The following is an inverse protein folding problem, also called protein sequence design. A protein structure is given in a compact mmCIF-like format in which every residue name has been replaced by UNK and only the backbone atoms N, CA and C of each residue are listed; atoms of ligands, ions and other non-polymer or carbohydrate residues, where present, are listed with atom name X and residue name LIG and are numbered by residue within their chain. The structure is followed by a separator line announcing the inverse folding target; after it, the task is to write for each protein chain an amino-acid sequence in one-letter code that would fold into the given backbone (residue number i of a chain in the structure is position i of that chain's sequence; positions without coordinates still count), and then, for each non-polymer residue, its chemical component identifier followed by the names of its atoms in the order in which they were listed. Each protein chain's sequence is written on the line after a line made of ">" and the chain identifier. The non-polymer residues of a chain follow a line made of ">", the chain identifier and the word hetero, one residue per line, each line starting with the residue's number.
data_IF_421792925376
#
_entry.id   IF_421792925376
#
_cell.length_a   1.000
_cell.length_b   1.000
_cell.length_c   1.000
_cell.angle_alpha   90.00
_cell.angle_beta   90.00
_cell.angle_gamma   90.00
#
_symmetry.space_group_name_H-M   'P 1'
#
loop_
_entity.id
_entity.type
_entity.pdbx_description
1 polymer ?
#
# COMPACT_ATOMS: atom_id res chain seq x y z
N UNK A 1 -53.70 -35.16 1.83
CA UNK A 1 -52.38 -34.97 2.27
C UNK A 1 -51.07 -34.62 1.61
N UNK A 2 -50.77 -32.90 0.77
CA UNK A 2 -50.59 -32.24 -0.24
C UNK A 2 -48.93 -32.02 0.54
N UNK A 3 -47.79 -32.77 0.69
CA UNK A 3 -46.49 -32.07 1.21
C UNK A 3 -45.93 -31.41 0.02
N UNK A 4 -45.93 -30.12 0.73
CA UNK A 4 -44.47 -28.68 -0.54
C UNK A 4 -43.49 -29.47 -0.21
N UNK A 5 -42.62 -29.84 -0.59
CA UNK A 5 -41.33 -29.47 -0.02
C UNK A 5 -40.93 -28.15 -0.54
N UNK A 6 -40.65 -27.39 -0.04
CA UNK A 6 -39.96 -26.41 0.88
C UNK A 6 -38.55 -26.04 -0.10
N UNK A 7 -38.36 -26.06 -1.32
CA UNK A 7 -37.08 -25.70 -1.67
C UNK A 7 -36.14 -24.60 -1.48
N UNK A 8 -35.33 -24.45 -0.18
CA UNK A 8 -34.42 -23.66 0.16
C UNK A 8 -33.26 -23.44 -0.44
N UNK A 9 -33.70 -22.58 -1.50
CA UNK A 9 -32.18 -22.09 -2.76
C UNK A 9 -30.86 -21.53 -1.63
N UNK A 10 -30.08 -22.36 -1.55
CA UNK A 10 -29.03 -21.63 -0.72
C UNK A 10 -27.77 -20.74 -1.56
N UNK A 11 -28.43 -19.08 -2.00
CA UNK A 11 -27.71 -18.64 -2.33
C UNK A 11 -26.33 -18.17 -1.38
N UNK A 12 -25.39 -18.88 -1.78
CA UNK A 12 -23.90 -18.57 -0.93
C UNK A 12 -23.28 -17.55 -2.27
N UNK A 13 -23.46 -16.51 -1.45
CA UNK A 13 -23.56 -14.46 -1.89
C UNK A 13 -21.59 -14.70 -1.40
N UNK A 14 -20.98 -15.18 -2.72
CA UNK A 14 -19.39 -15.21 -2.65
C UNK A 14 -18.78 -13.86 -2.44
N UNK A 15 -19.24 -12.98 -1.15
CA UNK A 15 -18.08 -11.91 -1.20
C UNK A 15 -16.74 -11.98 -0.97
N UNK A 16 -16.25 -11.83 -2.00
CA UNK A 16 -14.95 -11.52 -2.63
C UNK A 16 -14.58 -10.15 -1.69
N UNK A 17 -13.84 -10.87 -0.88
CA UNK A 17 -12.95 -9.50 -0.33
C UNK A 17 -12.14 -9.16 -1.36
N UNK A 18 -11.82 -7.92 -1.95
CA UNK A 18 -10.69 -7.46 -2.18
C UNK A 18 -9.80 -7.20 -1.38
N UNK A 19 -8.93 -7.89 -1.64
CA UNK A 19 -7.47 -7.59 -0.40
C UNK A 19 -7.22 -6.41 -1.38
N UNK A 20 -6.64 -5.49 -0.96
CA UNK A 20 -5.71 -5.09 -1.91
C UNK A 20 -4.40 -5.71 -1.81
N UNK A 21 -3.56 -5.32 -3.19
CA UNK A 21 -2.86 -6.01 -3.82
C UNK A 21 -1.27 -5.02 -3.20
N UNK A 22 -0.27 -6.44 -2.90
CA UNK A 22 1.06 -5.48 -2.43
C UNK A 22 1.20 -4.74 -3.80
N UNK A 23 2.19 -3.99 -3.90
CA UNK A 23 2.79 -3.20 -4.90
C UNK A 23 3.40 -3.69 -6.28
N UNK A 24 3.63 -3.13 -6.96
CA UNK A 24 3.65 -3.97 -8.19
C UNK A 24 5.78 -3.81 -8.41
N UNK A 25 6.77 -4.62 -8.79
CA UNK A 25 7.38 -4.71 -9.05
C UNK A 25 8.09 -2.81 -9.64
N UNK A 26 7.10 -2.39 -10.94
CA UNK A 26 7.26 -1.14 -11.34
C UNK A 26 7.55 -0.10 -10.33
N UNK A 27 6.53 0.13 -9.87
CA UNK A 27 5.90 0.95 -8.62
C UNK A 27 6.89 0.94 -7.36
N UNK A 28 7.99 -0.35 -6.95
CA UNK A 28 8.90 -0.14 -6.34
C UNK A 28 10.42 0.01 -6.65
N UNK A 29 10.56 0.15 -8.43
CA UNK A 29 11.59 0.68 -8.88
C UNK A 29 11.78 2.28 -9.13
N UNK A 30 9.69 3.03 -9.45
CA UNK A 30 9.48 4.03 -9.50
C UNK A 30 10.31 4.84 -7.76
N UNK A 31 9.61 4.50 -7.07
CA UNK A 31 9.84 4.67 -5.56
C UNK A 31 11.09 4.79 -5.50
N UNK A 32 11.99 3.98 -5.52
CA UNK A 32 13.59 3.97 -5.74
C UNK A 32 13.69 4.94 -6.37
N UNK A 33 13.69 5.56 -7.87
CA UNK A 33 14.17 6.37 -8.90
C UNK A 33 14.01 7.66 -8.12
N UNK A 34 12.94 7.79 -8.01
CA UNK A 34 12.07 8.89 -7.01
C UNK A 34 12.87 9.49 -5.70
N UNK A 35 13.13 8.54 -4.90
CA UNK A 35 14.11 8.56 -3.72
C UNK A 35 15.48 8.87 -3.88
N UNK A 36 16.07 8.20 -5.04
CA UNK A 36 17.20 8.42 -5.67
C UNK A 36 17.56 10.06 -5.71
N UNK A 37 16.77 10.10 -6.51
CA UNK A 37 16.63 11.45 -7.21
C UNK A 37 16.79 12.77 -6.25
N UNK A 38 16.24 12.54 -4.93
CA UNK A 38 15.87 13.61 -3.50
C UNK A 38 17.27 13.40 -3.04
N UNK A 39 17.55 12.27 -2.59
CA UNK A 39 18.56 11.70 -1.74
C UNK A 39 19.81 11.76 -1.74
N UNK A 40 19.63 11.07 -3.22
CA UNK A 40 21.30 10.15 -3.80
C UNK A 40 21.48 9.36 -2.55
N UNK A 41 20.93 8.61 -1.75
CA UNK A 41 21.31 7.97 -0.94
C UNK A 41 20.68 6.36 -1.48
N UNK A 42 21.73 5.30 -1.93
CA UNK A 42 21.40 4.35 -2.72
C UNK A 42 20.93 3.00 -1.43
N UNK A 43 21.83 3.10 -0.16
CA UNK A 43 20.97 2.25 1.13
C UNK A 43 19.94 2.24 1.58
N UNK A 44 19.53 3.91 2.17
CA UNK A 44 18.71 4.34 2.11
C UNK A 44 17.44 3.92 1.15
N UNK A 45 17.54 4.33 -0.01
CA UNK A 45 16.37 4.18 -0.99
C UNK A 45 15.62 2.77 -1.40
N UNK A 46 16.67 2.22 -1.19
CA UNK A 46 16.86 0.51 -1.86
C UNK A 46 16.17 -0.02 -0.20
N UNK A 47 16.66 0.06 0.61
CA UNK A 47 15.91 -0.40 2.24
C UNK A 47 14.37 0.60 2.28
N UNK A 48 13.71 1.53 2.27
CA UNK A 48 12.44 1.83 1.82
C UNK A 48 11.65 1.34 0.59
N UNK A 49 12.39 1.27 -0.59
CA UNK A 49 11.29 0.94 -1.80
C UNK A 49 11.51 -0.27 -1.45
N UNK A 50 12.11 -1.56 -0.12
CA UNK A 50 11.74 -2.76 -0.10
C UNK A 50 10.62 -3.18 1.17
N UNK A 51 10.76 -2.01 2.07
CA UNK A 51 9.97 -1.59 3.05
C UNK A 51 8.51 -1.44 3.20
N UNK A 52 7.86 -0.21 1.70
CA UNK A 52 7.07 -0.10 1.28
C UNK A 52 6.15 -1.33 0.54
N UNK A 53 7.17 -2.29 -0.19
CA UNK A 53 6.21 -3.65 -0.28
C UNK A 53 5.42 -4.14 0.36
N UNK A 54 5.86 -4.60 1.55
CA UNK A 54 5.19 -4.76 2.56
C UNK A 54 4.13 -3.87 3.76
N UNK A 55 4.76 -2.62 3.85
CA UNK A 55 3.77 -1.71 4.63
C UNK A 55 2.91 -0.93 4.08
N UNK A 56 2.70 -0.74 2.87
CA UNK A 56 1.28 -0.23 2.29
C UNK A 56 0.84 -1.35 0.72
N UNK A 57 -0.21 -0.98 0.21
CA UNK A 57 -0.84 -1.61 -1.08
C UNK A 57 -0.40 -0.87 -2.20
N UNK A 58 -0.82 -1.31 -3.06
CA UNK A 58 -0.59 -1.28 -4.52
C UNK A 58 -0.94 1.19 -4.77
N UNK A 59 -2.54 0.50 -4.19
CA UNK A 59 -2.68 2.66 -4.42
C UNK A 59 -2.08 3.33 -3.56
N UNK A 60 -1.90 2.72 -2.23
CA UNK A 60 -1.00 3.91 -1.38
C UNK A 60 0.33 3.91 -1.60
N UNK A 61 1.15 3.38 -2.62
CA UNK A 61 2.47 3.36 -3.10
C UNK A 61 1.95 4.61 -3.79
N UNK A 62 0.98 4.20 -4.83
CA UNK A 62 1.11 5.47 -6.00
C UNK A 62 0.57 6.68 -5.13
N UNK A 63 0.29 7.16 -3.26
CA UNK A 63 0.30 8.51 -2.88
C UNK A 63 1.22 8.83 -2.36
N UNK A 64 2.43 7.80 -1.98
CA UNK A 64 3.82 7.67 -1.59
C UNK A 64 4.56 8.25 -2.90
N UNK A 65 4.34 7.83 -3.51
CA UNK A 65 5.13 8.21 -4.78
C UNK A 65 4.96 9.80 -4.89
N UNK A 66 3.96 10.02 -5.51
CA UNK A 66 3.25 11.11 -5.33
C UNK A 66 3.70 12.56 -4.94
N UNK A 67 3.37 12.18 -3.29
CA UNK A 67 4.21 13.06 -2.11
C UNK A 67 5.37 12.95 -2.45
N UNK A 68 6.57 12.46 -2.44
CA UNK A 68 7.58 12.62 -2.79
C UNK A 68 8.11 13.18 -4.04
N UNK A 69 6.99 12.96 -5.23
CA UNK A 69 7.53 14.20 -6.57
C UNK A 69 6.24 15.81 -6.04
N UNK A 70 7.05 16.08 -4.70
CA UNK A 70 5.89 17.80 -4.00
C UNK A 70 4.62 17.49 -4.04
N UNK A 71 3.70 16.28 -4.12
CA UNK A 71 2.67 16.13 -4.09
C UNK A 71 1.91 16.21 -2.49
N UNK A 72 0.42 16.32 -2.23
CA UNK A 72 0.29 16.17 -0.56
C UNK A 72 -0.56 14.87 -0.61
N UNK A 73 -0.72 14.27 -0.07
CA UNK A 73 -1.64 12.69 0.21
C UNK A 73 -3.26 14.07 0.19
N UNK A 74 -3.98 13.08 0.22
CA UNK A 74 -5.79 13.57 0.34
C UNK A 74 -6.20 13.63 1.85
N UNK A 75 -6.98 14.52 1.82
CA UNK A 75 -7.18 14.55 3.70
C UNK A 75 -7.69 13.13 4.50
N UNK A 76 -8.25 12.05 4.09
CA UNK A 76 -8.09 10.70 4.52
C UNK A 76 -7.59 9.99 4.62
N UNK A 77 -6.10 10.36 4.02
CA UNK A 77 -5.08 9.79 3.14
C UNK A 77 -3.73 10.12 4.23
N UNK A 78 -4.18 11.11 4.93
CA UNK A 78 -3.02 11.56 6.09
C UNK A 78 -2.27 10.71 7.21
N UNK A 79 -3.69 10.25 7.93
CA UNK A 79 -3.04 9.23 8.63
C UNK A 79 -2.10 8.49 8.59
N UNK A 80 -2.44 8.18 7.47
CA UNK A 80 -2.35 6.37 7.08
C UNK A 80 -0.68 6.91 6.24
N UNK A 81 -0.22 8.07 5.92
CA UNK A 81 0.79 8.19 5.60
C UNK A 81 1.67 8.73 6.10
N UNK A 82 1.64 9.23 7.22
CA UNK A 82 2.51 9.82 8.30
C UNK A 82 2.67 8.56 9.22
N UNK A 83 1.81 7.68 9.55
CA UNK A 83 1.88 6.33 9.77
C UNK A 83 2.74 5.44 9.10
N UNK A 84 3.05 5.73 7.51
CA UNK A 84 3.80 4.68 6.78
C UNK A 84 5.75 5.65 6.94
N UNK A 85 5.68 7.00 7.18
CA UNK A 85 6.59 7.44 6.64
C UNK A 85 7.30 7.33 8.13
N UNK A 86 6.72 7.32 9.49
CA UNK A 86 7.51 7.02 11.00
C UNK A 86 7.58 5.43 10.72
N UNK A 87 6.80 4.57 10.05
CA UNK A 87 7.28 2.93 10.28
C UNK A 87 8.65 2.95 9.40
N UNK A 88 8.01 3.05 8.24
CA UNK A 88 9.66 3.32 7.27
C UNK A 88 10.99 3.92 7.55
N UNK A 89 10.97 5.14 8.58
CA UNK A 89 11.90 5.79 9.09
C UNK A 89 12.75 4.71 10.37
N UNK A 90 11.46 4.17 10.92
CA UNK A 90 12.41 3.24 12.14
C UNK A 90 12.61 2.09 11.22
N UNK A 91 12.41 1.40 10.53
CA UNK A 91 13.07 0.22 9.73
C UNK A 91 14.73 0.39 9.03
N UNK A 92 14.01 1.91 8.37
CA UNK A 92 15.20 2.21 7.44
C UNK A 92 16.81 3.66 7.63
N UNK A 93 16.06 4.24 8.83
CA UNK A 93 16.39 4.91 9.37
C UNK A 93 16.52 5.13 10.61
N UNK A 94 16.93 4.30 11.45
CA UNK A 94 16.32 4.50 13.01
C UNK A 94 17.09 5.00 14.04
N UNK A 95 18.13 6.18 13.47
CA UNK A 95 18.49 7.20 14.22
C UNK A 95 17.81 8.35 14.07
N UNK A 96 16.84 8.62 13.41
CA UNK A 96 16.04 10.16 12.55
C UNK A 96 14.94 10.11 13.52
#
# INVERSE_FOLDING_TARGET
>A
MKRIPLAVSLLIAATSFAQAAAPSAAQKDEFYQVCFGISQNAALCTCKAEAAMTLIDERFMTVVISSMKGGSPAAGDYQAYNAYVAKSNQICKPNY
#
